data_IF_476808760735
#
_entry.id   IF_476808760735
#
_cell.length_a   1.000
_cell.length_b   1.000
_cell.length_c   1.000
_cell.angle_alpha   90.00
_cell.angle_beta   90.00
_cell.angle_gamma   90.00
#
_symmetry.space_group_name_H-M   'P 1'
#
loop_
_entity.id
_entity.type
_entity.pdbx_description
1 polymer ?
#
# COMPACT_ATOMS: atom_id res chain seq x y z
N UNK A 1 -2.78 22.29 -57.02
CA UNK A 1 -3.83 22.87 -56.68
C UNK A 1 -3.60 22.70 -54.98
N UNK A 2 -3.20 23.43 -54.00
CA UNK A 2 -3.20 23.42 -52.65
C UNK A 2 -4.36 22.35 -51.65
N UNK A 3 -4.18 21.64 -51.11
CA UNK A 3 -4.24 21.58 -49.42
C UNK A 3 -5.92 21.97 -49.04
N UNK A 4 -6.46 20.79 -48.73
CA UNK A 4 -7.36 20.82 -46.78
C UNK A 4 -7.18 19.90 -46.09
N UNK A 5 -5.98 20.24 -44.88
CA UNK A 5 -5.96 19.36 -43.86
C UNK A 5 -7.69 19.61 -43.36
N UNK A 6 -7.90 18.39 -42.47
CA UNK A 6 -8.87 18.50 -41.73
C UNK A 6 -8.56 17.59 -40.12
N UNK A 7 -7.85 17.78 -39.92
CA UNK A 7 -7.87 17.19 -38.14
C UNK A 7 -8.77 17.14 -37.16
N UNK A 8 -9.23 16.11 -36.17
CA UNK A 8 -10.70 16.42 -35.68
C UNK A 8 -10.47 15.33 -35.13
N UNK A 9 -10.20 14.93 -33.84
CA UNK A 9 -10.50 14.89 -32.49
C UNK A 9 -11.45 13.64 -32.57
N UNK A 10 -12.05 12.94 -31.13
CA UNK A 10 -11.24 12.62 -30.03
C UNK A 10 -12.14 11.76 -29.67
N UNK A 11 -11.28 10.84 -28.24
CA UNK A 11 -12.21 9.96 -27.82
C UNK A 11 -12.69 8.90 -28.04
N UNK A 12 -12.20 7.86 -27.93
CA UNK A 12 -12.62 6.12 -28.11
C UNK A 12 -12.66 6.40 -26.53
N UNK A 13 -14.22 6.64 -26.02
CA UNK A 13 -14.86 6.11 -24.63
C UNK A 13 -15.03 4.51 -24.21
N UNK A 14 -13.83 3.78 -24.06
CA UNK A 14 -13.71 2.47 -23.02
C UNK A 14 -13.23 2.84 -22.20
N UNK A 15 -13.42 2.92 -20.64
CA UNK A 15 -13.84 1.65 -19.95
C UNK A 15 -14.59 2.32 -18.84
N UNK A 16 -16.11 2.64 -18.69
CA UNK A 16 -16.15 3.15 -17.34
C UNK A 16 -17.49 1.78 -16.94
N UNK A 17 -16.89 0.10 -16.33
CA UNK A 17 -18.27 -0.31 -15.28
C UNK A 17 -17.55 -1.37 -15.04
N UNK A 18 -17.21 -1.46 -13.85
CA UNK A 18 -17.01 -2.79 -12.54
C UNK A 18 -16.24 -2.69 -11.56
N UNK A 19 -17.12 -2.48 -10.97
CA UNK A 19 -16.20 -3.04 -9.16
C UNK A 19 -15.40 -1.45 -9.03
N UNK A 20 -15.09 -1.52 -7.86
CA UNK A 20 -13.81 -0.41 -7.11
C UNK A 20 -12.88 -1.60 -7.01
N UNK A 21 -12.11 -1.61 -8.15
CA UNK A 21 -11.14 -2.34 -8.26
C UNK A 21 -9.88 -1.22 -7.91
N UNK A 22 -9.54 -0.79 -6.53
CA UNK A 22 -8.20 -0.39 -6.17
C UNK A 22 -7.28 -0.44 -6.80
N UNK A 23 -6.21 -0.05 -8.14
CA UNK A 23 -5.34 0.26 -8.29
C UNK A 23 -4.58 -0.53 -7.09
N UNK A 24 -3.32 -1.44 -7.72
CA UNK A 24 -2.19 -2.08 -7.01
C UNK A 24 -1.90 -0.76 -5.79
N UNK A 25 -1.41 0.31 -6.61
CA UNK A 25 -0.85 1.74 -5.70
C UNK A 25 -1.89 2.14 -4.78
N UNK A 26 -2.73 2.34 -4.70
CA UNK A 26 -4.26 2.69 -3.82
C UNK A 26 -4.32 1.86 -3.10
N UNK A 27 -4.50 0.26 -3.19
CA UNK A 27 -4.40 -0.69 -2.40
C UNK A 27 -3.37 -0.97 -1.11
N UNK A 28 -1.58 -0.87 -1.91
CA UNK A 28 -0.78 -0.83 -1.19
C UNK A 28 -1.02 0.84 -0.45
N UNK A 29 -1.23 1.79 -0.56
CA UNK A 29 -1.20 2.72 -0.03
C UNK A 29 -2.22 2.72 1.42
N UNK A 30 -3.55 2.35 0.72
CA UNK A 30 -4.33 2.20 2.14
C UNK A 30 -3.80 1.54 3.19
N UNK A 31 -3.04 -0.07 2.43
CA UNK A 31 -2.31 -1.16 3.72
C UNK A 31 -1.31 -0.46 4.52
N UNK A 32 -0.24 0.17 4.10
CA UNK A 32 0.52 1.02 4.39
C UNK A 32 0.17 1.60 5.60
N UNK A 33 -0.98 2.91 5.23
CA UNK A 33 -1.55 3.93 6.15
C UNK A 33 -2.31 3.17 6.95
N UNK A 34 -2.59 1.67 7.08
CA UNK A 34 -3.64 1.04 8.03
C UNK A 34 -2.53 0.13 8.73
N UNK A 35 -1.40 -0.13 8.81
CA UNK A 35 -0.62 -0.49 9.20
C UNK A 35 0.36 0.66 10.09
N UNK A 36 0.80 1.55 9.70
CA UNK A 36 1.53 2.60 10.43
C UNK A 36 0.34 3.17 11.71
N UNK A 37 -1.21 3.09 11.47
CA UNK A 37 -1.52 3.87 12.36
C UNK A 37 -1.81 2.90 13.62
N UNK A 38 -2.26 1.23 12.75
CA UNK A 38 -1.80 -0.24 14.04
C UNK A 38 -0.52 -0.21 14.80
N UNK A 39 0.45 -0.18 14.06
CA UNK A 39 1.84 0.17 14.56
C UNK A 39 2.13 1.56 15.99
N UNK A 40 1.67 2.31 15.35
CA UNK A 40 1.20 3.49 16.16
C UNK A 40 0.48 3.56 17.26
N UNK A 41 -0.84 2.96 17.26
CA UNK A 41 -1.47 2.33 18.53
C UNK A 41 -1.10 1.37 19.36
N UNK A 42 -0.61 0.64 18.88
CA UNK A 42 0.48 -0.36 20.28
C UNK A 42 1.68 0.41 20.65
N UNK A 43 2.69 0.89 19.90
CA UNK A 43 3.12 2.22 20.70
C UNK A 43 2.85 2.98 21.14
N UNK A 44 1.74 3.62 21.02
CA UNK A 44 1.29 4.74 21.67
C UNK A 44 0.41 4.42 22.82
N UNK A 45 -0.18 2.86 22.76
CA UNK A 45 -0.62 2.23 24.20
C UNK A 45 -0.12 2.02 24.98
N UNK A 46 1.34 1.85 24.98
CA UNK A 46 2.44 1.77 26.00
C UNK A 46 2.76 2.85 26.72
N UNK A 47 2.53 4.20 26.19
CA UNK A 47 3.52 5.30 26.74
C UNK A 47 2.80 5.39 27.89
N UNK A 48 1.67 5.23 28.43
CA UNK A 48 1.05 5.78 29.76
C UNK A 48 1.97 5.52 30.93
N UNK A 49 2.72 4.13 31.06
CA UNK A 49 3.10 3.86 32.19
C UNK A 49 4.53 3.15 32.32
N UNK A 50 5.14 3.46 30.78
CA UNK A 50 6.62 2.79 31.14
C UNK A 50 7.85 3.35 31.49
N UNK A 51 8.57 3.79 32.32
CA UNK A 51 9.62 4.41 32.68
C UNK A 51 10.82 3.95 31.44
N UNK A 52 11.83 5.42 31.56
CA UNK A 52 12.76 5.12 30.19
C UNK A 52 13.58 3.43 30.34
N UNK A 53 13.26 2.89 29.39
CA UNK A 53 14.14 1.73 29.51
C UNK A 53 13.22 0.67 29.71
N UNK A 54 12.42 0.29 29.68
CA UNK A 54 11.61 -0.46 29.60
C UNK A 54 10.38 -0.41 27.56
N UNK A 55 10.94 -0.67 27.05
CA UNK A 55 10.24 -0.75 25.80
C UNK A 55 9.68 -1.99 25.60
N UNK A 56 8.45 -2.39 26.14
CA UNK A 56 7.53 -3.67 26.29
C UNK A 56 6.77 -3.69 25.19
N UNK A 57 8.00 -4.17 23.97
CA UNK A 57 7.35 -4.41 22.99
C UNK A 57 7.00 -6.09 22.98
N UNK A 58 6.03 -6.66 22.81
CA UNK A 58 5.39 -7.89 22.77
C UNK A 58 6.15 -8.31 21.17
N UNK A 59 7.36 -8.88 21.79
CA UNK A 59 8.59 -8.64 20.48
C UNK A 59 8.21 -9.68 19.70
N UNK A 60 6.85 -10.78 19.31
CA UNK A 60 6.76 -11.80 18.68
C UNK A 60 6.06 -11.86 17.54
N UNK A 61 4.78 -11.13 17.83
CA UNK A 61 4.18 -10.95 17.05
C UNK A 61 3.64 -9.96 15.99
N UNK A 62 3.19 -8.90 17.05
CA UNK A 62 2.07 -7.42 16.50
C UNK A 62 2.73 -5.99 16.37
N UNK A 63 4.37 -5.98 16.76
CA UNK A 63 5.30 -4.71 16.70
C UNK A 63 5.76 -4.17 15.47
N UNK A 64 6.67 -3.30 15.16
CA UNK A 64 7.33 -2.67 14.38
C UNK A 64 8.18 -3.71 13.43
N UNK A 65 8.69 -4.60 14.99
CA UNK A 65 9.63 -5.68 14.50
C UNK A 65 8.95 -7.29 14.36
N UNK A 66 7.54 -7.33 14.57
CA UNK A 66 6.51 -8.14 14.25
C UNK A 66 6.35 -8.10 12.60
N UNK A 67 4.85 -8.84 12.56
CA UNK A 67 4.00 -9.06 11.72
C UNK A 67 3.44 -8.02 10.97
N UNK A 68 2.99 -6.97 11.58
CA UNK A 68 2.62 -5.39 11.14
C UNK A 68 4.06 -4.70 10.53
N UNK A 69 5.05 -4.66 11.47
CA UNK A 69 6.05 -4.00 10.99
C UNK A 69 6.85 -4.81 9.39
N UNK A 70 6.56 -5.83 9.64
CA UNK A 70 7.39 -6.86 8.59
C UNK A 70 6.10 -6.78 7.17
N UNK A 71 4.81 -6.40 7.17
CA UNK A 71 3.87 -6.11 6.53
C UNK A 71 3.95 -4.79 5.62
N UNK A 72 3.97 -3.74 6.87
CA UNK A 72 4.36 -2.19 6.41
C UNK A 72 5.67 -2.38 5.75
N UNK A 73 6.81 -2.73 6.03
CA UNK A 73 7.30 -2.50 4.91
C UNK A 73 7.53 -3.30 3.42
N UNK A 74 7.07 -4.76 3.10
CA UNK A 74 6.74 -4.91 2.18
C UNK A 74 5.80 -3.96 1.39
N UNK A 75 4.85 -3.65 2.07
CA UNK A 75 3.47 -3.28 1.58
C UNK A 75 4.38 -1.22 0.84
N UNK A 76 5.29 -1.06 0.94
CA UNK A 76 6.29 0.43 1.15
C UNK A 76 7.23 -0.15 -0.19
N UNK A 77 7.84 -1.50 0.05
CA UNK A 77 8.80 -1.92 -0.82
C UNK A 77 7.72 -2.21 -2.56
N UNK A 78 6.60 -2.59 -2.18
CA UNK A 78 5.70 -3.05 -3.43
C UNK A 78 5.30 -1.77 -4.39
N UNK A 79 5.18 -0.85 -3.10
CA UNK A 79 4.93 0.83 -3.84
C UNK A 79 6.10 1.45 -4.72
N UNK A 80 7.46 0.94 -4.21
CA UNK A 80 8.64 1.22 -4.67
C UNK A 80 8.29 0.95 -6.04
N UNK A 81 8.44 -0.11 -6.01
CA UNK A 81 8.10 -1.25 -7.43
C UNK A 81 7.79 -0.89 -8.40
N UNK A 82 5.95 -0.02 -7.80
CA UNK A 82 5.52 0.66 -8.69
C UNK A 82 6.14 1.62 -9.15
N UNK A 83 6.63 2.40 -8.31
CA UNK A 83 7.11 3.94 -8.70
C UNK A 83 8.32 4.16 -9.65
N UNK A 84 8.92 2.97 -9.27
CA UNK A 84 10.21 3.03 -10.21
C UNK A 84 10.62 2.23 -11.83
N UNK A 85 8.44 1.77 -11.72
CA UNK A 85 7.83 0.89 -12.65
C UNK A 85 8.68 -0.19 -13.19
N UNK A 86 8.98 -0.81 -12.03
CA UNK A 86 9.59 -2.12 -11.87
C UNK A 86 7.90 -3.38 -11.21
N UNK A 87 7.35 -3.09 -11.73
CA UNK A 87 5.84 -4.20 -10.87
C UNK A 87 5.81 -5.91 -11.39
N UNK A 88 6.71 -6.36 -12.18
CA UNK A 88 7.33 -7.35 -11.77
C UNK A 88 8.11 -8.00 -11.01
N UNK A 89 8.54 -6.88 -9.54
CA UNK A 89 9.52 -7.37 -8.49
C UNK A 89 8.10 -7.31 -6.95
N UNK A 90 6.43 -7.52 -7.59
CA UNK A 90 5.53 -7.53 -6.59
C UNK A 90 5.29 -8.93 -6.67
N UNK A 91 5.26 -9.68 -5.71
CA UNK A 91 4.97 -11.13 -5.75
C UNK A 91 3.13 -11.08 -5.52
N UNK A 92 2.37 -11.52 -6.32
CA UNK A 92 1.20 -10.86 -6.29
C UNK A 92 0.38 -11.43 -5.49
N UNK A 93 0.69 -13.39 -5.08
CA UNK A 93 0.38 -14.10 -4.08
C UNK A 93 0.12 -13.50 -2.82
N UNK A 94 1.53 -12.49 -2.79
CA UNK A 94 1.92 -12.03 -0.83
C UNK A 94 1.25 -10.55 -1.21
N UNK A 95 0.99 -9.45 -2.05
CA UNK A 95 0.27 -8.85 -2.13
C UNK A 95 -1.05 -8.96 -1.84
N UNK A 96 -1.70 -10.15 -2.55
CA UNK A 96 -2.92 -11.05 -2.30
C UNK A 96 -3.59 -10.69 -0.99
N UNK A 97 -2.81 -11.91 -0.06
CA UNK A 97 -2.60 -11.77 1.03
C UNK A 97 -2.64 -10.68 1.89
N UNK A 98 -1.82 -9.54 1.25
CA UNK A 98 -1.82 -8.19 2.23
C UNK A 98 -3.06 -7.69 1.81
N UNK A 99 -3.99 -7.72 0.71
CA UNK A 99 -5.29 -7.24 0.28
C UNK A 99 -6.01 -7.46 1.36
N UNK A 100 -6.01 -9.09 1.49
CA UNK A 100 -6.87 -9.75 2.03
C UNK A 100 -7.10 -9.66 3.74
N UNK A 101 -6.03 -9.00 4.19
CA UNK A 101 -5.73 -9.49 5.93
C UNK A 101 -6.20 -7.45 6.01
N UNK A 102 -5.90 -7.01 5.52
CA UNK A 102 -6.32 -5.09 5.96
C UNK A 102 -7.04 -4.13 4.50
N UNK A 103 -7.65 -4.90 4.04
CA UNK A 103 -9.05 -4.07 3.09
C UNK A 103 -10.32 -4.90 2.65
#
# INVERSE_FOLDING_TARGET
MFLVRHFGMVGDQRHLTKGFQMNDRDALTAISTKLDTLIGAETNGLQDEVPPGSSVQRTEQDGEHGRWGHDYRLANKYLEALDIGQPGLIDRDEMERLAQEYI
#
